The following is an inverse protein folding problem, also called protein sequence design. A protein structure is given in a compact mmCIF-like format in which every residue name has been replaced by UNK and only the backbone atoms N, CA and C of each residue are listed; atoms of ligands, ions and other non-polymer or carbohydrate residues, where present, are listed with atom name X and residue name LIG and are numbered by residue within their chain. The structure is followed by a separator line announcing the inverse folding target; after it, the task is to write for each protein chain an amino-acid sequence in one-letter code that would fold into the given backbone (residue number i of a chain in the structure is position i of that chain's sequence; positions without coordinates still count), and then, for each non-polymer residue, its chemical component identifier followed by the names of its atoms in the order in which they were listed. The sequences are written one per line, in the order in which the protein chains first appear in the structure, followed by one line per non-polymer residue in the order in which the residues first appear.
data_IF_211555172468
#
_entry.id   IF_211555172468
#
_cell.length_a   1.000
_cell.length_b   1.000
_cell.length_c   1.000
_cell.angle_alpha   90.00
_cell.angle_beta   90.00
_cell.angle_gamma   90.00
#
_symmetry.space_group_name_H-M   'P 1'
#
loop_
_entity.id
_entity.type
_entity.pdbx_description
1 polymer ?
#
# COMPACT_ATOMS: atom_id res chain seq x y z
N UNK A 1 23.77 7.74 -5.42
CA UNK A 1 24.59 8.43 -5.47
C UNK A 1 25.94 7.87 -4.89
N UNK A 2 25.80 6.99 -3.63
CA UNK A 2 27.29 6.79 -2.48
C UNK A 2 28.25 6.21 -3.40
N UNK A 3 27.43 5.04 -4.17
CA UNK A 3 28.04 4.13 -5.29
C UNK A 3 28.97 4.95 -6.22
N UNK A 4 28.48 6.34 -6.80
CA UNK A 4 29.19 6.90 -7.60
C UNK A 4 30.43 7.15 -7.06
N UNK A 5 29.92 8.29 -5.74
CA UNK A 5 31.08 8.65 -5.24
C UNK A 5 32.45 7.88 -4.96
N UNK A 6 31.86 6.41 -4.03
CA UNK A 6 33.04 5.34 -4.54
C UNK A 6 34.02 4.92 -5.38
N UNK A 7 33.00 4.93 -6.59
CA UNK A 7 33.85 4.50 -7.59
C UNK A 7 34.81 5.88 -8.27
N UNK A 8 34.17 7.26 -7.96
CA UNK A 8 35.25 8.31 -8.23
C UNK A 8 36.26 8.51 -7.26
N UNK A 9 36.62 7.78 -5.96
CA UNK A 9 37.65 7.63 -5.40
C UNK A 9 39.02 7.00 -5.42
N UNK A 10 38.69 6.10 -6.89
CA UNK A 10 39.98 5.90 -7.69
C UNK A 10 40.10 4.20 -7.13
N UNK A 11 41.18 3.43 -6.98
CA UNK A 11 41.06 2.45 -7.06
C UNK A 11 41.47 1.67 -5.05
N UNK A 12 40.79 0.21 -5.14
CA UNK A 12 40.38 -0.02 -3.93
C UNK A 12 42.20 0.15 -3.03
N UNK A 13 42.10 0.20 -1.79
CA UNK A 13 43.42 0.55 -1.03
C UNK A 13 43.02 0.25 0.25
N UNK A 14 44.21 0.16 1.56
CA UNK A 14 44.37 0.11 2.89
C UNK A 14 43.10 0.65 3.47
N UNK A 15 42.46 0.94 4.52
CA UNK A 15 41.75 1.45 4.84
C UNK A 15 42.30 2.76 5.27
N UNK A 16 41.94 4.39 5.45
CA UNK A 16 42.38 5.50 5.82
C UNK A 16 42.11 5.47 7.26
N UNK A 17 43.00 4.76 8.00
CA UNK A 17 42.99 4.75 9.82
C UNK A 17 44.46 4.56 9.78
N UNK A 18 45.17 5.12 10.40
CA UNK A 18 46.46 4.75 10.78
C UNK A 18 47.27 3.60 11.70
N UNK A 19 48.09 2.97 11.19
CA UNK A 19 48.85 2.09 11.30
C UNK A 19 47.48 0.51 10.92
N UNK A 20 46.99 0.66 10.02
CA UNK A 20 45.92 -0.21 9.72
C UNK A 20 46.26 -0.63 8.43
N UNK A 21 47.08 -2.12 7.79
CA UNK A 21 47.07 -2.59 6.76
C UNK A 21 46.24 -3.57 6.12
N UNK A 22 46.46 -3.81 4.78
CA UNK A 22 45.53 -4.64 4.43
C UNK A 22 46.55 -5.17 3.79
N UNK A 23 46.57 -7.11 3.73
CA UNK A 23 47.38 -8.06 3.15
C UNK A 23 47.22 -8.08 1.60
N UNK A 24 46.31 -7.38 1.09
CA UNK A 24 46.11 -7.19 -0.78
C UNK A 24 46.51 -5.86 -0.96
N UNK A 25 46.73 -5.02 -0.41
CA UNK A 25 47.00 -3.36 -0.54
C UNK A 25 48.17 -2.63 0.06
N UNK A 26 48.62 -3.45 0.85
CA UNK A 26 49.94 -2.93 1.52
C UNK A 26 49.65 -1.45 2.34
N UNK A 27 50.85 -0.54 1.64
CA UNK A 27 50.88 1.20 1.92
C UNK A 27 50.12 1.53 1.19
N UNK A 28 49.52 1.19 -0.11
CA UNK A 28 48.49 1.97 -0.80
C UNK A 28 47.09 2.00 -0.36
N UNK A 29 46.66 3.35 0.58
CA UNK A 29 45.83 3.83 0.96
C UNK A 29 44.78 3.92 0.19
N UNK A 30 43.15 3.54 0.45
CA UNK A 30 41.78 3.92 -0.09
C UNK A 30 41.79 5.42 -0.18
N UNK A 31 41.39 6.09 -0.82
CA UNK A 31 41.18 7.85 -1.14
C UNK A 31 40.11 8.29 0.60
N UNK A 32 40.99 8.98 1.01
CA UNK A 32 40.03 9.78 2.78
C UNK A 32 38.93 10.33 2.29
N UNK A 33 39.30 10.94 1.69
CA UNK A 33 38.50 12.25 0.67
C UNK A 33 37.07 11.37 -0.02
N UNK A 34 36.71 11.23 -0.44
CA UNK A 34 35.59 10.16 -0.96
C UNK A 34 34.98 9.60 0.18
N UNK A 35 35.39 8.41 1.55
CA UNK A 35 35.28 8.32 2.29
C UNK A 35 34.36 8.82 3.23
N UNK A 36 34.95 9.94 3.49
CA UNK A 36 34.49 10.84 4.01
C UNK A 36 33.07 11.54 3.54
N UNK A 37 33.19 11.87 1.99
CA UNK A 37 32.23 12.46 1.57
C UNK A 37 30.97 11.06 1.64
N UNK A 38 31.22 10.24 1.74
CA UNK A 38 30.46 9.18 1.63
C UNK A 38 29.12 8.94 3.04
N UNK A 39 30.31 8.99 4.17
CA UNK A 39 29.59 9.20 5.46
C UNK A 39 28.97 10.27 5.41
N UNK A 40 28.96 11.62 5.09
CA UNK A 40 28.30 12.47 5.03
C UNK A 40 26.86 12.37 4.19
N UNK A 41 27.06 12.35 3.12
CA UNK A 41 25.88 11.60 2.43
C UNK A 41 24.83 10.71 2.78
N UNK A 42 25.54 9.63 3.45
CA UNK A 42 24.82 8.50 4.23
C UNK A 42 23.34 9.23 5.23
N UNK A 43 24.39 9.96 6.25
CA UNK A 43 24.05 10.72 7.15
C UNK A 43 22.88 11.80 6.53
N UNK A 44 23.25 12.20 5.87
CA UNK A 44 22.23 13.23 5.17
C UNK A 44 20.90 12.81 4.75
N UNK A 45 21.32 11.46 3.84
CA UNK A 45 20.36 10.99 2.78
C UNK A 45 19.05 10.28 4.37
N UNK A 46 19.89 9.78 5.48
CA UNK A 46 19.05 8.71 5.92
C UNK A 46 18.18 10.01 6.78
N UNK A 47 18.55 11.17 7.37
CA UNK A 47 17.71 12.61 7.83
C UNK A 47 16.87 12.81 7.19
N UNK A 48 16.83 12.76 5.49
CA UNK A 48 15.75 13.22 4.90
C UNK A 48 14.81 12.12 4.37
N UNK A 49 15.40 11.00 4.66
CA UNK A 49 14.39 9.64 4.08
C UNK A 49 13.57 9.86 5.62
N UNK A 50 14.09 9.77 6.56
CA UNK A 50 13.07 10.12 8.08
C UNK A 50 12.49 11.11 8.52
N UNK A 51 12.87 12.48 7.69
CA UNK A 51 11.83 13.67 7.42
C UNK A 51 10.94 13.29 6.60
N UNK A 52 11.12 12.96 5.41
CA UNK A 52 9.62 12.46 4.54
C UNK A 52 9.18 11.68 4.73
N UNK A 53 9.37 10.52 5.29
CA UNK A 53 8.52 9.73 5.94
C UNK A 53 7.31 10.06 7.06
N UNK A 54 7.99 10.96 7.84
CA UNK A 54 7.20 11.44 8.69
C UNK A 54 6.66 12.62 8.52
N UNK A 55 6.90 13.54 7.25
CA UNK A 55 5.90 14.30 6.24
C UNK A 55 4.47 13.11 5.69
N UNK A 56 5.25 12.42 5.32
CA UNK A 56 4.13 11.33 4.39
C UNK A 56 3.23 10.53 5.41
N UNK A 57 3.79 10.08 6.63
CA UNK A 57 2.68 9.89 7.66
C UNK A 57 1.77 10.89 7.96
N UNK A 58 2.42 12.09 8.49
CA UNK A 58 1.20 13.27 8.27
C UNK A 58 0.12 13.29 7.62
N UNK A 59 0.67 13.56 6.10
CA UNK A 59 -0.37 13.78 5.01
C UNK A 59 -1.29 11.95 5.20
N UNK A 60 -0.75 11.55 5.53
CA UNK A 60 -2.00 10.09 5.36
C UNK A 60 -2.85 10.49 6.26
N UNK A 61 -2.25 11.29 8.04
CA UNK A 61 -3.20 11.28 8.95
C UNK A 61 -4.29 12.47 8.68
N UNK A 62 -3.78 13.34 7.94
CA UNK A 62 -4.42 14.42 7.11
C UNK A 62 -5.94 14.13 5.93
N UNK A 63 -5.45 12.97 5.37
CA UNK A 63 -5.97 12.36 4.01
C UNK A 63 -6.80 11.41 4.09
N UNK A 64 -6.84 10.82 5.24
CA UNK A 64 -8.15 9.76 5.89
C UNK A 64 -9.23 10.30 5.72
N UNK A 65 -9.37 11.70 6.09
CA UNK A 65 -10.75 11.84 5.59
C UNK A 65 -10.81 12.58 4.20
N UNK A 66 -11.64 10.49 3.85
CA UNK A 66 -11.46 10.75 2.70
C UNK A 66 -13.12 12.00 2.23
N UNK A 67 -12.99 12.54 1.56
CA UNK A 67 -13.82 13.70 1.49
C UNK A 67 -14.25 13.68 0.23
N UNK A 68 -14.92 12.45 -0.25
CA UNK A 68 -15.43 11.99 -1.51
C UNK A 68 -16.67 13.42 -1.91
N UNK A 69 -16.96 13.99 -2.51
CA UNK A 69 -17.49 15.14 -3.07
C UNK A 69 -19.34 14.25 -3.43
N UNK A 70 -19.95 14.44 -2.27
CA UNK A 70 -21.38 14.13 -2.94
C UNK A 70 -21.83 14.40 -4.22
N UNK A 71 -21.43 13.52 -5.10
CA UNK A 71 -22.35 13.82 -6.93
C UNK A 71 -24.06 14.36 -6.54
N UNK A 72 -24.20 14.81 -7.41
CA UNK A 72 -25.58 14.80 -8.01
C UNK A 72 -26.56 13.17 -8.49
N UNK A 73 -25.64 12.31 -8.67
CA UNK A 73 -26.24 10.93 -8.80
C UNK A 73 -26.45 9.85 -7.38
N UNK A 74 -25.35 10.64 -6.43
CA UNK A 74 -25.74 10.22 -4.83
C UNK A 74 -26.64 11.03 -4.06
N UNK A 75 -26.97 12.21 -4.38
CA UNK A 75 -28.61 12.83 -4.17
C UNK A 75 -29.45 12.98 -4.54
N UNK A 76 -29.63 11.83 -5.62
CA UNK A 76 -30.59 11.55 -6.37
C UNK A 76 -30.99 9.75 -5.93
N UNK A 77 -30.06 9.55 -5.48
CA UNK A 77 -30.19 7.94 -5.16
C UNK A 77 -30.85 8.42 -3.33
N UNK A 78 -30.12 9.17 -2.57
CA UNK A 78 -30.99 9.44 -1.69
C UNK A 78 -32.13 9.87 -1.29
N UNK A 79 -32.73 10.46 -2.75
CA UNK A 79 -33.80 11.04 -3.20
C UNK A 79 -34.80 10.00 -3.39
N UNK A 80 -34.06 9.00 -3.66
CA UNK A 80 -34.90 7.64 -4.40
C UNK A 80 -35.13 7.01 -3.06
N UNK A 81 -34.74 6.66 -2.19
CA UNK A 81 -34.24 5.79 -0.88
C UNK A 81 -35.09 6.14 -0.07
N UNK A 82 -35.37 7.72 0.11
CA UNK A 82 -36.39 8.38 1.16
C UNK A 82 -37.56 8.54 0.64
N UNK A 83 -38.25 7.89 -0.67
CA UNK A 83 -39.53 8.28 -1.17
C UNK A 83 -40.27 7.32 -0.79
N UNK A 84 -41.20 7.38 -0.01
CA UNK A 84 -42.38 6.60 0.61
C UNK A 84 -42.65 5.36 -0.40
N UNK A 85 -42.98 4.15 -0.04
CA UNK A 85 -43.25 3.35 -0.95
C UNK A 85 -42.22 2.41 -1.80
N UNK A 86 -41.09 2.43 -1.86
CA UNK A 86 -39.93 1.89 -2.16
C UNK A 86 -39.01 0.84 -1.53
N UNK A 87 -39.74 0.21 -0.43
CA UNK A 87 -38.90 -0.78 -0.10
C UNK A 87 -37.50 -1.66 -0.72
N UNK A 88 -37.85 -1.88 -2.01
CA UNK A 88 -36.74 -2.53 -2.60
C UNK A 88 -35.47 -1.41 -2.99
N UNK A 89 -35.50 -0.26 -2.31
CA UNK A 89 -34.14 0.88 -2.67
C UNK A 89 -33.72 0.84 -0.60
N UNK A 90 -34.20 0.45 -0.56
CA UNK A 90 -33.53 0.30 1.17
C UNK A 90 -31.96 0.13 1.27
N UNK A 91 -31.38 0.02 2.11
CA UNK A 91 -29.63 -0.13 2.21
C UNK A 91 -29.14 -1.59 2.57
N UNK A 92 -30.66 -2.17 3.58
CA UNK A 92 -30.68 -3.52 3.86
C UNK A 92 -31.47 -4.48 3.05
N UNK A 93 -31.59 -3.86 1.69
CA UNK A 93 -32.60 -4.76 0.67
C UNK A 93 -31.60 -5.22 -0.21
N UNK A 94 -31.29 -6.54 -0.28
CA UNK A 94 -30.80 -7.22 -1.00
C UNK A 94 -31.89 -7.53 -2.56
N UNK A 95 -31.08 -7.39 -3.92
CA UNK A 95 -31.24 -8.01 -5.08
C UNK A 95 -32.54 -9.07 -5.08
N UNK A 96 -32.13 -9.76 -4.18
CA UNK A 96 -33.13 -10.92 -3.63
C UNK A 96 -34.54 -11.04 -3.50
N UNK A 97 -34.71 -9.68 -2.90
CA UNK A 97 -36.40 -9.98 -2.53
C UNK A 97 -37.10 -9.41 -3.79
N UNK A 98 -38.54 -9.86 -3.06
CA UNK A 98 -39.91 -9.38 -4.27
C UNK A 98 -40.00 -8.12 -4.00
N UNK A 99 -39.52 -7.68 -5.41
CA UNK A 99 -40.04 -5.76 -5.63
C UNK A 99 -41.53 -5.27 -5.12
N UNK A 100 -42.66 -6.58 -5.26
CA UNK A 100 -43.84 -6.10 -4.80
C UNK A 100 -44.12 -6.28 -3.36
N UNK A 101 -43.79 -7.03 -2.81
CA UNK A 101 -44.01 -7.14 -1.08
C UNK A 101 -42.65 -7.41 -0.19
N UNK A 102 -41.34 -7.21 -0.58
CA UNK A 102 -40.16 -7.13 0.18
C UNK A 102 -40.07 -8.23 1.13
N UNK A 103 -40.80 -9.63 1.01
CA UNK A 103 -40.40 -10.55 1.23
C UNK A 103 -39.44 -11.12 0.75
N UNK A 104 -38.79 -12.21 1.55
CA UNK A 104 -37.43 -13.12 1.36
C UNK A 104 -38.00 -14.10 0.38
N UNK A 105 -37.14 -14.20 -1.07
CA UNK A 105 -38.23 -15.67 -1.66
C UNK A 105 -36.80 -16.65 -1.84
N UNK A 106 -37.22 -17.83 -2.16
CA UNK A 106 -36.95 -18.83 -2.42
C UNK A 106 -35.17 -18.87 -3.48
N UNK A 107 -35.86 -17.85 -4.74
CA UNK A 107 -34.86 -17.78 -5.71
C UNK A 107 -33.95 -16.75 -5.53
N UNK A 108 -33.46 -15.89 -4.02
CA UNK A 108 -32.66 -15.15 -3.65
C UNK A 108 -31.30 -16.16 -3.61
N UNK A 109 -31.28 -17.13 -3.27
CA UNK A 109 -29.87 -17.35 -3.72
C UNK A 109 -29.32 -17.85 -4.94
N UNK A 110 -29.73 -17.43 -6.24
CA UNK A 110 -29.77 -18.08 -7.42
C UNK A 110 -28.75 -17.07 -7.97
N UNK A 111 -28.94 -15.74 -7.54
CA UNK A 111 -28.19 -14.71 -8.45
C UNK A 111 -26.80 -14.44 -7.84
N UNK A 112 -25.52 -14.96 -8.49
CA UNK A 112 -24.38 -14.62 -7.60
C UNK A 112 -23.45 -15.87 -8.86
N UNK A 113 -22.01 -15.15 -9.14
CA UNK A 113 -21.57 -16.28 -9.66
C UNK A 113 -21.54 -17.42 -8.50
N UNK A 114 -21.43 -18.82 -9.72
CA UNK A 114 -21.84 -20.08 -8.50
C UNK A 114 -21.31 -19.61 -7.52
N UNK A 115 -21.86 -20.76 -6.50
CA UNK A 115 -21.25 -20.83 -4.98
C UNK A 115 -19.80 -21.63 -5.30
N UNK A 116 -19.13 -20.87 -5.10
CA UNK A 116 -17.64 -21.85 -5.53
C UNK A 116 -16.81 -23.11 -4.58
N UNK A 117 -17.92 -23.15 -3.62
CA UNK A 117 -18.22 -24.56 -2.68
C UNK A 117 -18.66 -25.05 -2.93
N UNK A 118 -19.20 -25.58 -3.69
CA UNK A 118 -20.33 -26.92 -3.55
C UNK A 118 -20.08 -27.50 -2.61
N UNK A 119 -20.87 -28.11 -1.54
CA UNK A 119 -20.21 -29.25 -0.26
C UNK A 119 -19.38 -30.29 -1.03
N UNK A 120 -18.53 -30.52 -0.27
CA UNK A 120 -17.70 -31.58 -1.18
C UNK A 120 -18.39 -32.78 -0.92
N UNK A 121 -18.65 -33.61 -1.92
CA UNK A 121 -19.32 -35.00 -2.01
C UNK A 121 -18.03 -35.83 -1.49
N UNK A 122 -17.99 -36.69 0.06
CA UNK A 122 -17.50 -37.47 0.16
C UNK A 122 -17.65 -38.79 -0.58
N UNK A 123 -16.25 -39.12 -0.99
CA UNK A 123 -16.37 -40.52 -2.25
C UNK A 123 -17.22 -41.91 -1.94
N UNK A 124 -18.64 -41.25 -0.94
CA UNK A 124 -19.12 -42.84 -0.40
C UNK A 124 -20.90 -42.79 -0.46
N UNK A 125 -21.16 -41.49 -1.35
CA UNK A 125 -22.65 -41.78 -1.51
C UNK A 125 -22.43 -42.26 -3.24
N UNK A 126 -23.16 -43.42 -3.85
CA UNK A 126 -23.16 -44.03 -5.03
C UNK A 126 -24.68 -43.34 -5.26
#
# INVERSE_FOLDING_TARGET
ANLFVLMAGGKAGSPPIDGRTSLPYGEEIADPLAQAMILTAIVISMALTGFILTLAYRQYRYRTADVIEDDTEDTAIAAIASRPGNASAAPDHDASNDPTTGRTTKEGDMFGPEFFEAPVKEATDE
#
